data_IF_051203706161
#
_entry.id   IF_051203706161
#
_cell.length_a   1.000
_cell.length_b   1.000
_cell.length_c   1.000
_cell.angle_alpha   90.00
_cell.angle_beta   90.00
_cell.angle_gamma   90.00
#
_symmetry.space_group_name_H-M   'P 1'
#
loop_
_entity.id
_entity.type
_entity.pdbx_description
1 polymer ?
#
# COMPACT_ATOMS: atom_id res chain seq x y z
N UNK A 1 64.88 -10.51 -30.04
CA UNK A 1 64.07 -9.55 -29.26
C UNK A 1 62.52 -10.72 -29.38
N UNK A 2 61.80 -10.91 -29.28
CA UNK A 2 60.37 -11.30 -28.49
C UNK A 2 60.21 -10.77 -27.89
N UNK A 3 58.93 -9.56 -28.10
CA UNK A 3 58.18 -8.56 -27.23
C UNK A 3 56.91 -9.89 -26.72
N UNK A 4 56.27 -10.12 -25.65
CA UNK A 4 55.47 -10.65 -25.27
C UNK A 4 54.61 -9.57 -25.09
N UNK A 5 53.32 -9.62 -25.55
CA UNK A 5 52.34 -8.31 -25.45
C UNK A 5 51.33 -9.04 -23.81
N UNK A 6 51.56 -8.70 -23.00
CA UNK A 6 50.63 -9.06 -21.80
C UNK A 6 49.26 -8.60 -22.06
N UNK A 7 48.27 -9.38 -22.55
CA UNK A 7 46.95 -8.76 -22.28
C UNK A 7 46.66 -9.05 -20.80
N UNK A 8 46.52 -8.13 -20.28
CA UNK A 8 45.79 -7.97 -18.87
C UNK A 8 44.24 -7.72 -18.98
N UNK A 9 43.43 -8.95 -19.06
CA UNK A 9 41.86 -9.27 -19.10
C UNK A 9 41.76 -8.26 -17.89
N UNK A 10 40.59 -7.06 -17.78
CA UNK A 10 40.04 -6.62 -16.77
C UNK A 10 38.77 -7.67 -16.85
N UNK A 11 38.92 -8.90 -15.80
CA UNK A 11 37.85 -8.99 -15.07
C UNK A 11 36.68 -8.07 -14.42
N UNK A 12 35.77 -7.77 -15.08
CA UNK A 12 34.59 -6.90 -14.73
C UNK A 12 33.57 -8.27 -13.94
N UNK A 13 33.45 -7.71 -12.39
CA UNK A 13 33.25 -8.70 -11.91
C UNK A 13 31.73 -8.13 -11.90
N UNK A 14 31.12 -8.32 -12.45
CA UNK A 14 29.42 -8.61 -12.25
C UNK A 14 28.82 -8.86 -11.22
N UNK A 15 28.97 -7.57 -9.91
CA UNK A 15 28.55 -8.13 -8.84
C UNK A 15 27.25 -8.52 -9.02
N UNK A 16 26.25 -9.34 -9.23
CA UNK A 16 24.95 -10.05 -8.95
C UNK A 16 24.36 -8.79 -8.44
N UNK A 17 23.49 -8.10 -8.79
CA UNK A 17 22.45 -6.84 -8.15
C UNK A 17 21.46 -7.59 -7.54
N UNK A 18 21.69 -8.45 -6.46
CA UNK A 18 20.31 -9.54 -5.70
C UNK A 18 20.87 -8.56 -4.14
N UNK A 19 19.34 -9.00 -3.69
CA UNK A 19 19.19 -8.06 -2.71
C UNK A 19 18.08 -9.76 -2.22
N UNK A 20 18.16 -9.49 -0.79
CA UNK A 20 16.94 -10.56 -0.25
C UNK A 20 16.90 -12.04 -0.91
N UNK A 21 17.83 -12.25 -2.33
CA UNK A 21 17.25 -13.36 -3.31
C UNK A 21 16.59 -12.92 -4.42
N UNK A 22 16.72 -11.99 -4.64
CA UNK A 22 15.99 -11.14 -5.80
C UNK A 22 16.48 -10.25 -7.18
N UNK A 23 17.26 -11.13 -8.56
CA UNK A 23 17.85 -10.19 -8.60
C UNK A 23 17.28 -8.36 -9.46
N UNK A 24 18.04 -7.67 -9.61
CA UNK A 24 17.26 -6.76 -9.31
C UNK A 24 18.24 -5.94 -10.85
N UNK A 25 19.13 -6.74 -11.32
CA UNK A 25 19.71 -6.37 -12.70
C UNK A 25 19.19 -5.86 -14.12
N UNK A 26 18.14 -6.06 -13.47
CA UNK A 26 17.38 -5.93 -14.95
C UNK A 26 15.51 -5.23 -14.32
N UNK A 27 15.98 -4.29 -13.13
CA UNK A 27 14.11 -3.50 -12.50
C UNK A 27 14.46 -2.51 -13.56
N UNK A 28 12.71 -1.93 -13.31
CA UNK A 28 12.04 -0.88 -13.56
C UNK A 28 12.52 0.68 -12.97
N UNK A 29 13.31 0.44 -11.72
CA UNK A 29 13.52 1.34 -10.99
C UNK A 29 15.18 1.02 -10.79
N UNK A 30 16.00 2.16 -10.11
CA UNK A 30 17.41 2.08 -10.10
C UNK A 30 17.58 1.24 -8.71
N UNK A 31 18.51 -0.13 -9.17
CA UNK A 31 18.49 -0.88 -8.01
C UNK A 31 19.40 -0.68 -6.41
N UNK A 32 19.58 0.58 -6.74
CA UNK A 32 21.10 1.49 -5.61
C UNK A 32 19.10 1.55 -4.70
N UNK A 33 18.21 2.04 -5.06
CA UNK A 33 17.44 2.76 -4.65
C UNK A 33 16.52 1.58 -3.79
N UNK A 34 16.09 0.37 -4.35
CA UNK A 34 15.78 -0.62 -3.79
C UNK A 34 16.44 -1.14 -2.24
N UNK A 35 16.09 -0.98 -1.14
CA UNK A 35 16.60 -0.94 0.20
C UNK A 35 15.99 -2.18 0.94
N UNK A 36 17.32 -2.99 1.69
CA UNK A 36 16.74 -3.91 2.84
C UNK A 36 15.96 -2.76 4.08
N UNK A 37 14.83 -3.60 4.14
CA UNK A 37 13.82 -3.11 5.44
C UNK A 37 14.29 -3.29 6.65
N UNK A 38 15.40 -3.98 6.29
CA UNK A 38 15.38 -5.40 7.87
C UNK A 38 15.83 -6.20 8.01
N UNK A 39 13.90 -6.79 7.91
CA UNK A 39 13.87 -7.97 7.74
C UNK A 39 14.39 -8.73 6.68
N UNK A 40 14.49 -10.21 6.61
CA UNK A 40 14.88 -11.47 5.37
C UNK A 40 13.34 -11.43 4.84
N UNK A 41 13.23 -11.55 3.52
CA UNK A 41 12.38 -12.54 2.72
C UNK A 41 11.46 -13.11 3.60
N UNK A 42 10.31 -12.67 3.52
CA UNK A 42 9.64 -13.63 4.67
C UNK A 42 9.53 -13.14 6.32
N UNK A 43 10.36 -12.50 6.54
CA UNK A 43 10.89 -12.05 7.42
C UNK A 43 9.49 -11.59 8.36
N UNK A 44 8.73 -10.94 7.48
CA UNK A 44 7.57 -10.65 8.09
C UNK A 44 6.24 -11.78 7.37
N UNK A 45 5.94 -12.61 7.72
CA UNK A 45 4.92 -13.57 7.51
C UNK A 45 3.37 -13.03 7.10
N UNK A 46 3.41 -12.61 5.58
CA UNK A 46 1.74 -12.70 5.27
C UNK A 46 1.33 -14.00 5.56
N UNK A 47 -0.12 -13.17 5.63
CA UNK A 47 -1.35 -14.20 6.02
C UNK A 47 -1.67 -14.86 4.28
N UNK A 48 -1.71 -15.83 4.76
CA UNK A 48 -2.45 -17.14 3.63
C UNK A 48 -3.90 -17.75 3.26
N UNK A 49 -4.24 -17.64 4.41
CA UNK A 49 -5.41 -18.07 5.05
C UNK A 49 -6.14 -17.54 6.42
N UNK A 50 -6.38 -16.66 5.66
CA UNK A 50 -7.57 -15.58 6.68
C UNK A 50 -8.11 -16.20 7.28
N UNK A 51 -8.57 -16.32 8.49
CA UNK A 51 -9.84 -16.37 9.04
C UNK A 51 -10.60 -15.19 9.21
N UNK A 52 -11.99 -15.22 9.59
CA UNK A 52 -12.52 -14.14 10.10
C UNK A 52 -13.67 -14.36 10.94
N UNK A 53 -14.03 -13.19 11.49
CA UNK A 53 -14.68 -13.03 12.71
C UNK A 53 -16.10 -12.46 12.19
N UNK A 54 -16.79 -12.12 13.03
CA UNK A 54 -18.24 -11.14 13.15
C UNK A 54 -17.42 -9.85 13.75
N UNK A 55 -18.62 -8.96 13.41
CA UNK A 55 -18.44 -7.27 13.87
C UNK A 55 -18.36 -7.21 15.39
N UNK A 56 -19.15 -8.26 15.66
CA UNK A 56 -19.90 -8.17 17.31
C UNK A 56 -18.57 -9.02 18.01
N UNK A 57 -18.06 -10.18 17.36
CA UNK A 57 -16.55 -11.22 18.18
C UNK A 57 -15.55 -10.24 18.06
N UNK A 58 -15.42 -9.36 16.89
CA UNK A 58 -14.12 -7.78 17.25
C UNK A 58 -14.34 -6.86 17.46
N UNK A 59 -15.71 -6.72 18.08
CA UNK A 59 -15.55 -5.82 19.05
C UNK A 59 -15.08 -6.22 20.25
N UNK A 60 -15.17 -6.86 20.89
CA UNK A 60 -14.18 -7.78 22.11
C UNK A 60 -12.99 -7.24 22.54
N UNK A 61 -11.98 -6.87 21.31
CA UNK A 61 -11.13 -6.48 21.30
C UNK A 61 -10.30 -5.31 20.34
N UNK A 62 -11.25 -5.16 19.55
CA UNK A 62 -11.04 -3.74 18.55
C UNK A 62 -11.85 -2.88 19.28
N UNK A 63 -11.25 -1.83 19.36
CA UNK A 63 -12.35 -0.33 19.67
C UNK A 63 -12.15 0.39 18.76
N UNK A 64 -13.87 1.27 18.68
CA UNK A 64 -14.25 1.94 17.39
C UNK A 64 -13.63 2.74 16.92
N UNK A 65 -12.55 3.30 17.43
CA UNK A 65 -11.58 3.87 16.76
C UNK A 65 -10.18 3.42 16.32
N UNK A 66 -10.47 2.06 16.13
CA UNK A 66 -9.06 1.51 15.73
C UNK A 66 -9.35 1.34 14.19
N UNK A 67 -8.27 1.50 13.44
CA UNK A 67 -8.65 1.96 12.04
C UNK A 67 -8.43 0.25 11.43
N UNK A 68 -9.53 0.33 10.30
CA UNK A 68 -9.31 -0.66 9.30
C UNK A 68 -8.89 -0.46 7.91
N UNK A 69 -9.13 -1.08 7.14
CA UNK A 69 -9.05 -1.24 5.22
C UNK A 69 -10.25 -2.11 5.36
N UNK A 70 -11.37 -0.96 4.89
CA UNK A 70 -12.63 -2.01 4.49
C UNK A 70 -12.64 -2.10 2.82
N UNK A 71 -12.99 -3.04 2.28
CA UNK A 71 -13.23 -3.89 1.26
C UNK A 71 -14.22 -4.35 0.75
N UNK A 72 -15.20 -3.87 -0.34
CA UNK A 72 -16.12 -4.52 -1.00
C UNK A 72 -15.76 -5.46 -2.05
N UNK A 73 -16.17 -6.85 -2.36
CA UNK A 73 -16.14 -7.72 -3.62
C UNK A 73 -17.13 -8.20 -3.44
N UNK A 74 -17.34 -8.56 -4.44
CA UNK A 74 -18.80 -9.43 -5.09
C UNK A 74 -20.03 -8.97 -3.51
N UNK A 75 -20.08 -7.88 -3.49
CA UNK A 75 -20.59 -7.14 -2.18
C UNK A 75 -20.50 -7.59 -0.86
N UNK A 76 -19.63 -8.40 -0.69
CA UNK A 76 -19.39 -8.97 0.54
C UNK A 76 -18.39 -8.14 1.05
N UNK A 77 -18.90 -7.16 2.06
CA UNK A 77 -17.77 -6.46 2.88
C UNK A 77 -16.98 -7.22 3.95
N UNK A 78 -15.65 -6.73 4.06
CA UNK A 78 -14.54 -6.82 4.68
C UNK A 78 -13.81 -5.94 5.28
N UNK A 79 -13.25 -6.40 6.71
CA UNK A 79 -12.78 -5.26 7.64
C UNK A 79 -11.23 -6.24 7.68
N UNK A 80 -9.92 -5.35 7.92
CA UNK A 80 -8.77 -5.90 7.91
C UNK A 80 -8.17 -4.58 8.44
N UNK A 81 -8.18 -5.37 10.20
CA UNK A 81 -7.82 -4.40 10.99
C UNK A 81 -5.76 -4.14 10.60
N UNK A 82 -5.74 -2.40 11.34
CA UNK A 82 -4.30 -2.36 10.63
C UNK A 82 -3.75 -2.67 11.82
N UNK A 83 -3.90 -2.92 12.72
CA UNK A 83 -3.11 -3.47 14.07
C UNK A 83 -2.83 -5.09 13.63
N UNK A 84 -3.41 -5.73 12.55
CA UNK A 84 -2.46 -7.17 12.13
C UNK A 84 -2.19 -6.67 11.35
N UNK A 85 -2.29 -5.73 9.83
CA UNK A 85 -1.68 -5.74 9.19
C UNK A 85 -0.14 -4.72 9.32
N UNK A 86 0.32 -4.50 10.78
CA UNK A 86 1.49 -3.86 11.06
C UNK A 86 2.55 -4.56 11.25
N UNK A 87 1.73 -6.15 11.69
CA UNK A 87 2.51 -7.36 11.38
C UNK A 87 3.17 -8.16 10.51
N UNK A 88 2.12 -7.93 9.81
CA UNK A 88 1.67 -9.07 8.60
C UNK A 88 1.83 -8.56 7.39
N UNK A 89 1.99 -7.64 7.39
CA UNK A 89 1.89 -5.87 5.86
C UNK A 89 0.89 -6.74 4.53
N UNK A 90 0.26 -8.18 4.41
CA UNK A 90 0.24 -8.50 3.19
C UNK A 90 -0.99 -9.61 3.61
N UNK A 91 -1.92 -9.67 3.28
CA UNK A 91 -2.99 -10.56 3.30
C UNK A 91 -3.31 -11.42 1.99
N UNK A 92 -3.31 -12.50 1.82
CA UNK A 92 -3.89 -13.35 0.57
C UNK A 92 -4.90 -13.67 1.01
N UNK A 93 -6.11 -12.90 -0.12
CA UNK A 93 -7.79 -13.42 0.20
C UNK A 93 -8.24 -13.80 -1.03
N UNK A 94 -9.59 -14.78 -0.95
CA UNK A 94 -10.40 -14.83 -1.59
C UNK A 94 -11.88 -14.10 -1.37
N UNK A 95 -13.03 -14.36 -1.90
CA UNK A 95 -13.95 -14.21 -1.74
C UNK A 95 -14.85 -14.48 -3.55
N UNK A 96 -15.71 -15.89 -3.41
CA UNK A 96 -16.09 -16.72 -4.30
C UNK A 96 -14.41 -17.42 -5.43
N UNK A 97 -14.90 -16.49 -6.33
CA UNK A 97 -13.84 -17.24 -7.27
C UNK A 97 -12.76 -15.52 -7.46
N UNK A 98 -12.90 -14.82 -6.82
CA UNK A 98 -12.38 -13.37 -7.03
C UNK A 98 -10.63 -13.65 -5.94
N UNK A 99 -9.86 -13.41 -6.64
CA UNK A 99 -8.65 -13.60 -5.49
C UNK A 99 -7.89 -12.28 -5.60
N UNK A 100 -8.04 -11.54 -4.24
CA UNK A 100 -7.13 -10.51 -3.93
C UNK A 100 -6.38 -10.19 -3.33
N UNK A 101 -5.42 -9.54 -3.14
CA UNK A 101 -4.19 -8.74 -1.74
C UNK A 101 -4.55 -7.75 -1.20
N UNK A 102 -5.03 -7.77 0.32
CA UNK A 102 -4.20 -6.66 0.93
C UNK A 102 -3.31 -6.54 1.06
N UNK A 103 -2.69 -4.88 1.28
CA UNK A 103 -1.41 -4.75 1.54
C UNK A 103 -1.07 -3.81 2.10
N UNK A 104 -0.66 -3.71 3.39
CA UNK A 104 -0.12 -2.39 3.84
C UNK A 104 1.46 -1.95 4.35
N UNK A 105 2.17 -0.81 4.25
CA UNK A 105 2.91 -0.50 4.21
C UNK A 105 3.21 0.37 5.54
N UNK A 106 3.19 0.23 6.90
CA UNK A 106 3.45 0.56 7.76
C UNK A 106 4.02 2.18 7.76
N UNK A 107 5.24 2.09 7.27
CA UNK A 107 6.11 2.98 7.17
C UNK A 107 5.37 4.34 6.00
N UNK A 108 4.82 4.06 5.47
CA UNK A 108 4.15 4.97 4.20
C UNK A 108 2.37 5.35 5.02
N UNK A 109 2.57 4.41 5.53
CA UNK A 109 0.65 4.94 6.24
C UNK A 109 -0.56 3.77 5.02
N UNK A 110 0.34 3.39 3.86
CA UNK A 110 -0.44 3.05 2.55
C UNK A 110 -0.75 1.90 2.71
N UNK A 111 -2.44 1.74 2.44
CA UNK A 111 -2.97 0.72 2.49
C UNK A 111 -4.39 0.64 1.11
N UNK A 112 -3.20 -0.78 0.39
CA UNK A 112 -4.02 -1.06 -0.85
C UNK A 112 -4.59 -2.34 -1.26
N UNK A 113 -5.36 -2.43 -2.10
CA UNK A 113 -6.00 -3.52 -2.33
C UNK A 113 -5.73 -4.18 -4.17
N UNK A 114 -5.13 -5.12 -4.64
CA UNK A 114 -5.42 -5.55 -5.83
C UNK A 114 -5.84 -6.95 -6.29
N UNK A 115 -6.77 -6.82 -7.48
CA UNK A 115 -6.89 -8.45 -8.06
C UNK A 115 -5.63 -8.77 -8.23
N UNK A 116 -5.78 -10.49 -7.55
CA UNK A 116 -4.98 -11.24 -7.50
C UNK A 116 -4.85 -12.36 -8.49
N UNK A 117 -5.55 -11.98 -9.42
CA UNK A 117 -6.26 -13.20 -10.53
C UNK A 117 -5.17 -12.44 -11.86
N UNK A 118 -3.95 -13.58 -12.37
CA UNK A 118 -3.30 -13.37 -13.53
C UNK A 118 -3.58 -14.97 -14.51
N UNK A 119 -4.04 -14.19 -15.30
CA UNK A 119 -4.19 -15.04 -16.42
C UNK A 119 -4.24 -16.55 -16.03
N UNK A 120 -4.14 -17.47 -15.58
CA UNK A 120 -4.09 -18.71 -15.11
C UNK A 120 -4.31 -19.56 -13.58
N UNK A 121 -4.04 -18.08 -12.98
CA UNK A 121 -4.30 -18.70 -11.81
C UNK A 121 -4.27 -17.33 -10.72
N UNK A 122 -4.35 -17.59 -9.65
CA UNK A 122 -3.61 -16.49 -8.57
C UNK A 122 -2.55 -16.15 -8.17
N UNK A 123 -2.52 -15.36 -8.09
CA UNK A 123 -0.93 -14.75 -7.54
C UNK A 123 -1.14 -14.48 -5.92
N UNK A 124 -0.10 -15.60 -5.40
CA UNK A 124 0.20 -15.08 -3.88
C UNK A 124 1.68 -14.25 -3.64
N UNK A 125 1.07 -13.08 -2.45
CA UNK A 125 2.26 -12.45 -2.50
C UNK A 125 2.88 -12.70 -0.94
N UNK A 126 4.39 -12.49 -1.10
CA UNK A 126 5.35 -12.68 0.29
C UNK A 126 5.54 -11.25 0.37
N UNK A 127 6.07 -10.78 1.52
CA UNK A 127 6.92 -9.82 2.25
C UNK A 127 8.50 -9.74 1.56
N UNK A 128 8.97 -8.68 0.22
CA UNK A 128 10.04 -9.30 0.50
C UNK A 128 11.32 -9.09 1.24
N UNK A 129 11.34 -8.30 2.42
CA UNK A 129 11.96 -7.39 2.96
C UNK A 129 12.69 -6.47 2.44
N UNK A 130 12.66 -5.86 1.01
CA UNK A 130 12.67 -4.83 0.43
C UNK A 130 11.87 -3.70 0.40
N UNK A 131 12.56 -2.33 0.09
CA UNK A 131 11.71 -0.70 -0.09
C UNK A 131 12.24 -0.51 -1.29
N UNK A 132 11.31 0.31 -2.26
CA UNK A 132 11.63 1.19 -2.67
C UNK A 132 10.80 2.34 -2.44
N UNK A 133 11.57 3.35 -2.20
CA UNK A 133 11.10 4.89 -1.48
C UNK A 133 10.31 4.85 -0.24
N UNK A 134 10.82 3.87 0.66
CA UNK A 134 10.19 3.88 2.20
C UNK A 134 8.87 2.83 1.43
N UNK A 135 8.65 2.59 0.80
CA UNK A 135 7.62 1.88 0.31
C UNK A 135 7.74 0.12 0.40
N UNK A 136 6.33 -0.39 0.63
CA UNK A 136 7.35 -1.86 0.74
C UNK A 136 7.13 -2.42 -0.90
N UNK A 137 7.89 -3.07 -0.65
CA UNK A 137 7.65 -4.28 -2.00
C UNK A 137 7.45 -5.73 -1.25
N UNK A 138 6.26 -6.03 -2.63
CA UNK A 138 6.01 -7.58 -2.28
C UNK A 138 6.61 -8.29 -3.71
N UNK A 139 6.03 -9.80 -3.15
CA UNK A 139 6.77 -10.34 -4.40
C UNK A 139 6.01 -11.52 -4.42
N UNK A 140 5.84 -12.25 -5.64
CA UNK A 140 4.64 -13.59 -6.12
C UNK A 140 5.73 -14.83 -6.06
N UNK A 141 5.32 -15.83 -5.14
CA UNK A 141 5.45 -16.74 -5.22
C UNK A 141 5.61 -17.75 -6.40
N UNK A 142 4.81 -17.31 -7.48
CA UNK A 142 4.58 -18.30 -8.54
C UNK A 142 6.03 -17.67 -9.63
N UNK A 143 6.36 -16.72 -10.07
CA UNK A 143 7.49 -15.98 -10.96
C UNK A 143 8.03 -15.14 -10.22
N UNK A 144 8.42 -15.16 -8.91
CA UNK A 144 9.33 -14.31 -7.71
C UNK A 144 9.95 -12.87 -8.43
N UNK A 145 8.81 -12.23 -8.74
CA UNK A 145 9.01 -10.90 -9.39
C UNK A 145 8.65 -10.14 -7.97
N UNK A 146 9.19 -8.95 -7.93
CA UNK A 146 9.43 -7.87 -7.31
C UNK A 146 8.28 -6.98 -7.40
N UNK A 147 7.15 -6.57 -6.93
CA UNK A 147 5.94 -5.80 -6.81
C UNK A 147 6.35 -4.52 -5.98
N UNK A 148 6.13 -3.25 -6.74
CA UNK A 148 5.89 -1.72 -6.22
C UNK A 148 4.30 -1.79 -5.66
N UNK A 149 4.59 -1.86 -4.00
CA UNK A 149 2.92 -1.39 -3.71
C UNK A 149 1.85 -0.15 -4.83
N UNK A 150 2.37 1.25 -3.99
CA UNK A 150 2.40 2.26 -5.04
C UNK A 150 2.20 2.13 -6.42
N UNK A 151 2.80 1.77 -6.97
CA UNK A 151 3.14 1.67 -8.25
C UNK A 151 2.03 0.81 -8.92
N UNK A 152 1.59 -0.30 -8.05
CA UNK A 152 0.83 -1.57 -8.77
C UNK A 152 1.28 -2.38 -9.50
N UNK A 153 3.15 -2.13 -9.64
CA UNK A 153 3.45 -3.01 -10.73
C UNK A 153 4.29 -4.07 -10.53
N UNK A 154 4.64 -4.47 -11.36
CA UNK A 154 5.86 -5.90 -11.17
C UNK A 154 7.41 -4.81 -11.61
N UNK A 155 8.17 -4.28 -11.04
CA UNK A 155 9.71 -3.64 -10.92
C UNK A 155 10.61 -4.34 -11.26
N UNK A 156 10.54 -5.94 -11.22
CA UNK A 156 11.77 -6.78 -11.34
C UNK A 156 10.83 -8.01 -11.80
N UNK A 157 12.14 -9.30 -12.33
CA UNK A 157 11.05 -10.53 -11.87
C UNK A 157 10.87 -10.51 -13.59
N UNK A 158 10.26 -12.01 -13.61
CA UNK A 158 9.10 -12.66 -15.04
C UNK A 158 8.23 -11.60 -15.50
N UNK A 159 7.30 -11.23 -14.15
CA UNK A 159 6.39 -10.13 -14.70
C UNK A 159 6.81 -9.05 -14.84
N UNK A 160 7.96 -7.91 -14.62
CA UNK A 160 8.26 -7.28 -14.86
C UNK A 160 7.50 -6.53 -15.51
N UNK A 161 6.60 -5.10 -15.43
CA UNK A 161 6.12 -4.41 -16.84
C UNK A 161 5.09 -4.23 -16.32
N UNK A 162 4.36 -5.79 -16.15
CA UNK A 162 2.98 -6.40 -15.48
C UNK A 162 2.31 -5.30 -14.23
N UNK A 163 0.83 -4.74 -14.55
CA UNK A 163 0.07 -4.18 -13.93
C UNK A 163 -0.77 -4.73 -12.76
N UNK A 164 -1.00 -4.44 -11.75
CA UNK A 164 -2.14 -5.68 -10.90
C UNK A 164 -3.01 -4.23 -10.67
N UNK A 165 -4.82 -5.00 -11.57
CA UNK A 165 -6.13 -3.71 -11.08
C UNK A 165 -5.87 -3.55 -9.59
N UNK A 166 -5.83 -2.25 -9.53
CA UNK A 166 -6.11 -1.66 -7.92
C UNK A 166 -7.80 -1.99 -7.71
N UNK A 167 -8.24 -2.70 -6.15
CA UNK A 167 -10.04 -2.45 -5.96
C UNK A 167 -9.98 -1.38 -4.85
N UNK A 168 -10.92 -0.67 -4.78
CA UNK A 168 -11.40 0.21 -4.00
C UNK A 168 -11.33 -0.14 -2.64
N UNK A 169 -10.84 0.49 -1.81
CA UNK A 169 -10.44 0.30 -0.55
C UNK A 169 -10.97 1.56 0.43
N UNK A 170 -11.41 1.57 1.97
CA UNK A 170 -11.80 2.37 2.13
C UNK A 170 -10.79 2.55 3.83
N UNK A 171 -10.16 3.32 3.73
CA UNK A 171 -8.99 3.56 5.26
C UNK A 171 -10.60 4.56 6.10
N UNK A 172 -10.85 3.52 7.37
CA UNK A 172 -11.71 4.47 8.02
C UNK A 172 -11.33 3.66 9.39
N UNK A 173 -11.90 4.24 10.42
CA UNK A 173 -12.30 3.75 11.55
C UNK A 173 -13.31 2.19 11.54
N UNK A 174 -13.30 1.47 12.57
CA UNK A 174 -13.64 0.15 12.52
C UNK A 174 -15.54 0.36 12.66
N UNK A 175 -15.56 1.80 13.37
CA UNK A 175 -17.25 2.11 13.95
C UNK A 175 -17.64 2.61 12.60
N UNK A 176 -16.53 3.30 12.01
CA UNK A 176 -17.56 4.08 10.74
C UNK A 176 -17.65 2.86 9.74
N UNK A 177 -16.79 1.51 9.85
CA UNK A 177 -16.91 0.75 8.80
C UNK A 177 -17.72 -0.51 8.87
N UNK A 178 -18.01 -0.51 10.35
CA UNK A 178 -19.28 -1.72 10.79
C UNK A 178 -20.93 -0.82 10.64
N UNK A 179 -20.84 0.19 11.08
CA UNK A 179 -21.87 1.27 10.93
C UNK A 179 -22.55 0.75 9.26
N UNK A 180 -21.71 1.39 7.65
CA UNK A 180 -22.26 1.18 6.76
C UNK A 180 -22.13 -0.01 6.31
N UNK A 181 -21.35 -0.74 7.27
CA UNK A 181 -21.30 -2.65 7.04
C UNK A 181 -21.98 -3.58 7.79
N UNK A 182 -23.24 -3.35 8.01
CA UNK A 182 -23.18 -4.10 9.41
C UNK A 182 -22.95 -5.80 9.32
N UNK A 183 -23.08 -6.57 8.44
CA UNK A 183 -22.87 -7.62 8.21
C UNK A 183 -21.24 -7.59 7.52
N UNK A 184 -20.62 -7.14 7.87
CA UNK A 184 -18.47 -6.99 7.41
C UNK A 184 -18.49 -8.66 7.99
N UNK A 185 -18.07 -8.81 7.54
CA UNK A 185 -16.45 -10.20 7.92
C UNK A 185 -15.06 -9.04 8.35
N UNK A 186 -14.50 -9.13 9.55
CA UNK A 186 -13.58 -9.17 10.30
C UNK A 186 -12.28 -9.96 9.93
N UNK A 187 -11.44 -9.58 9.85
CA UNK A 187 -10.20 -10.40 9.93
C UNK A 187 -9.88 -10.76 11.59
N UNK A 188 -9.76 -11.97 11.61
CA UNK A 188 -9.76 -12.60 12.89
C UNK A 188 -8.12 -12.07 13.24
N UNK A 189 -7.97 -11.98 14.87
CA UNK A 189 -6.67 -12.27 15.32
C UNK A 189 -6.46 -13.89 15.37
N UNK A 190 -6.63 -14.45 14.80
CA UNK A 190 -6.56 -16.32 14.88
C UNK A 190 -5.59 -16.72 13.33
N UNK A 191 -4.75 -16.01 13.32
CA UNK A 191 -4.16 -16.25 12.10
C UNK A 191 -2.89 -17.07 12.75
N UNK A 192 -2.98 -17.61 13.52
CA UNK A 192 -1.88 -18.84 13.50
C UNK A 192 -0.73 -18.48 14.45
N UNK A 193 -0.26 -17.26 14.95
CA UNK A 193 0.79 -16.81 15.36
C UNK A 193 0.75 -16.42 16.91
N UNK A 194 1.57 -16.37 17.69
CA UNK A 194 1.44 -15.68 19.21
C UNK A 194 1.99 -14.12 19.25
N UNK A 195 1.25 -12.97 18.63
CA UNK A 195 1.56 -11.78 18.04
C UNK A 195 0.34 -11.28 19.25
N UNK A 196 0.50 -10.22 20.00
CA UNK A 196 0.11 -9.10 20.79
C UNK A 196 -0.48 -7.67 19.61
N UNK A 197 -1.25 -8.12 19.06
CA UNK A 197 -1.53 -6.63 18.23
C UNK A 197 -2.16 -5.70 18.87
N UNK A 198 -2.40 -5.91 20.40
CA UNK A 198 -2.33 -4.31 20.81
C UNK A 198 -1.28 -3.11 20.99
N UNK A 199 0.16 -3.97 20.62
CA UNK A 199 1.44 -3.54 20.33
C UNK A 199 1.35 -2.90 19.12
N UNK A 200 1.92 -1.92 18.70
CA UNK A 200 2.46 -1.73 17.30
C UNK A 200 4.19 -1.49 17.35
N UNK A 201 4.68 -2.27 16.34
CA UNK A 201 5.76 -2.15 16.13
C UNK A 201 6.49 -0.75 15.71
N UNK A 202 5.57 0.18 15.14
CA UNK A 202 5.72 1.34 14.73
C UNK A 202 5.01 2.41 15.57
N UNK A 203 4.73 2.09 17.09
CA UNK A 203 4.40 3.33 17.86
C UNK A 203 5.05 4.64 17.46
N UNK A 204 4.74 5.80 17.66
CA UNK A 204 4.78 6.54 17.51
C UNK A 204 5.11 7.48 16.36
N UNK A 205 5.56 6.32 15.08
CA UNK A 205 6.36 6.52 14.31
C UNK A 205 5.29 7.74 12.67
N UNK A 206 4.49 7.85 13.33
CA UNK A 206 3.81 8.76 12.71
C UNK A 206 3.34 9.90 13.20
N UNK A 207 3.86 10.38 14.61
CA UNK A 207 4.18 11.96 15.28
C UNK A 207 5.41 12.04 14.72
N UNK A 208 6.52 11.43 14.31
CA UNK A 208 7.86 12.01 14.06
C UNK A 208 7.83 12.72 12.78
N UNK A 209 8.89 13.25 12.65
CA UNK A 209 9.10 14.17 11.17
C UNK A 209 10.16 13.55 10.52
N UNK A 210 10.54 12.10 11.05
CA UNK A 210 11.73 11.65 10.70
C UNK A 210 11.55 10.55 10.14
N UNK A 211 11.66 9.98 8.93
CA UNK A 211 11.55 9.00 7.95
C UNK A 211 12.73 7.82 8.42
N UNK A 212 12.34 6.62 8.25
CA UNK A 212 13.77 5.56 8.65
C UNK A 212 14.39 5.42 6.91
N UNK A 213 14.23 5.30 6.32
CA UNK A 213 14.25 5.53 5.03
C UNK A 213 14.43 6.60 3.81
N UNK A 214 15.64 6.77 3.06
CA UNK A 214 15.59 7.44 2.21
C UNK A 214 14.48 7.58 0.80
N UNK A 215 14.18 8.75 0.56
CA UNK A 215 12.90 8.47 -0.62
C UNK A 215 14.24 9.40 -1.56
N UNK A 216 13.41 9.34 -3.22
CA UNK A 216 14.03 9.93 -4.37
C UNK A 216 13.19 11.44 -4.22
N UNK A 217 12.44 11.60 -3.87
CA UNK A 217 11.77 13.02 -4.15
C UNK A 217 11.05 13.44 -2.89
N UNK A 218 12.00 14.16 -2.40
CA UNK A 218 11.54 14.89 -0.63
C UNK A 218 10.14 16.10 -0.86
N UNK A 219 9.23 15.33 -0.32
CA UNK A 219 7.97 16.22 -0.18
C UNK A 219 8.46 17.71 0.25
N UNK A 220 7.80 18.41 -0.39
CA UNK A 220 7.33 20.06 0.74
C UNK A 220 6.79 20.29 1.79
N UNK A 221 7.63 21.20 2.56
CA UNK A 221 7.59 21.09 4.02
C UNK A 221 6.33 22.03 4.44
N UNK A 222 4.86 22.16 3.73
CA UNK A 222 3.64 23.02 3.64
C UNK A 222 3.13 22.25 4.24
N UNK A 223 3.38 20.50 4.69
CA UNK A 223 2.46 19.39 5.23
C UNK A 223 3.88 19.02 6.31
N UNK A 224 3.21 18.31 7.32
CA UNK A 224 3.73 16.91 7.90
C UNK A 224 4.07 16.30 7.25
N UNK A 225 5.51 15.76 7.04
CA UNK A 225 5.74 14.25 5.81
C UNK A 225 4.67 13.12 5.84
N UNK A 226 4.37 12.97 7.34
CA UNK A 226 3.35 11.86 7.65
C UNK A 226 1.48 12.25 7.52
N UNK A 227 1.65 13.80 7.32
CA UNK A 227 -0.09 13.89 7.11
C UNK A 227 -0.61 12.96 6.14
N UNK A 228 -1.59 12.47 6.26
CA UNK A 228 -2.44 11.82 5.69
C UNK A 228 -3.30 12.60 4.08
N UNK A 229 -2.77 11.74 3.20
CA UNK A 229 -3.54 12.27 2.44
C UNK A 229 -4.77 11.02 1.48
N UNK A 230 -5.20 11.46 0.95
CA UNK A 230 -5.95 10.54 -0.05
C UNK A 230 -5.38 10.99 -1.67
N UNK A 231 -4.72 10.06 -2.43
CA UNK A 231 -4.14 10.55 -3.83
C UNK A 231 -5.50 9.64 -4.48
N UNK A 232 -5.74 10.37 -5.68
CA UNK A 232 -6.36 10.10 -6.74
C UNK A 232 -5.11 10.25 -8.19
N UNK A 233 -5.54 9.21 -8.81
CA UNK A 233 -4.55 9.08 -10.06
C UNK A 233 -5.82 9.17 -11.56
N UNK A 234 -6.17 9.97 -12.25
CA UNK A 234 -7.07 9.65 -13.61
C UNK A 234 -6.03 9.85 -14.79
N UNK A 235 -6.21 8.92 -15.61
CA UNK A 235 -4.90 9.48 -17.11
C UNK A 235 -3.59 9.35 -16.29
N UNK A 236 -2.86 10.42 -16.43
CA UNK A 236 -1.74 11.04 -16.21
C UNK A 236 -1.60 12.08 -14.95
N UNK A 237 -2.82 12.64 -14.92
CA UNK A 237 -3.09 13.59 -13.04
C UNK A 237 -2.86 12.76 -12.18
N UNK A 238 -2.08 13.70 -11.18
CA UNK A 238 -2.29 13.10 -9.65
C UNK A 238 -3.06 13.84 -8.75
N UNK A 239 -3.92 13.84 -8.08
CA UNK A 239 -3.79 14.74 -7.08
C UNK A 239 -4.36 14.30 -5.65
N UNK A 240 -3.43 14.99 -4.57
CA UNK A 240 -3.39 15.01 -3.36
C UNK A 240 -4.66 15.71 -2.83
N UNK A 241 -5.48 14.86 -1.99
CA UNK A 241 -6.34 15.38 -0.73
C UNK A 241 -5.46 15.31 0.82
N UNK A 242 -5.07 16.47 1.14
CA UNK A 242 -4.48 16.11 2.28
C UNK A 242 -5.59 16.41 3.62
N UNK A 243 -5.16 15.44 4.73
CA UNK A 243 -6.57 15.48 5.13
C UNK A 243 -7.02 16.89 6.22
N UNK A 244 -5.71 17.37 6.36
CA UNK A 244 -5.80 18.52 7.17
C UNK A 244 -6.54 20.30 5.88
N UNK A 245 -6.59 19.67 4.90
CA UNK A 245 -7.51 20.45 4.00
C UNK A 245 -8.73 20.18 3.66
N UNK A 246 -9.03 18.90 3.53
CA UNK A 246 -10.19 18.74 3.74
C UNK A 246 -11.22 18.78 5.33
N UNK A 247 -10.04 18.72 6.10
CA UNK A 247 -10.86 18.97 7.66
C UNK A 247 -10.98 20.65 7.53
N UNK A 248 -10.53 21.43 6.65
CA UNK A 248 -10.79 22.82 6.59
C UNK A 248 -11.95 23.11 5.49
N UNK A 249 -12.49 22.57 4.72
CA UNK A 249 -13.59 22.36 4.20
C UNK A 249 -14.99 22.12 4.84
N UNK A 250 -15.93 23.11 4.38
CA UNK A 250 -17.14 23.11 4.87
C UNK A 250 -18.04 22.11 4.72
N UNK A 251 -17.67 21.61 3.44
CA UNK A 251 -18.40 20.27 3.03
C UNK A 251 -17.76 19.32 3.03
N UNK A 252 -18.71 18.23 3.39
CA UNK A 252 -18.31 16.72 4.19
C UNK A 252 -18.16 16.30 2.48
N UNK A 253 -19.17 16.60 1.24
CA UNK A 253 -18.90 16.13 0.05
C UNK A 253 -19.30 17.44 -1.01
N UNK A 254 -18.00 17.12 -1.65
CA UNK A 254 -18.21 18.08 -3.22
C UNK A 254 -17.50 17.38 -4.61
N UNK A 255 -17.69 17.91 -5.31
CA UNK A 255 -17.11 17.74 -6.38
C UNK A 255 -15.46 18.40 -7.05
N UNK A 256 -14.98 17.73 -7.12
CA UNK A 256 -13.75 18.03 -7.58
C UNK A 256 -13.48 17.65 -9.63
N UNK A 257 -12.75 18.48 -9.71
CA UNK A 257 -12.34 17.75 -11.84
C UNK A 257 -10.60 17.48 -11.04
N UNK A 258 -10.35 15.77 -11.84
CA UNK A 258 -8.60 15.79 -11.89
C UNK A 258 -9.30 14.90 -13.27
N UNK A 259 -7.97 15.35 -14.08
CA UNK A 259 -7.41 15.24 -15.45
C UNK A 259 -8.71 15.10 -16.38
N UNK A 260 -9.32 16.18 -15.81
CA UNK A 260 -10.77 16.55 -16.97
C UNK A 260 -12.33 15.50 -16.68
N UNK A 261 -11.90 14.87 -15.97
CA UNK A 261 -12.65 14.07 -15.02
C UNK A 261 -13.53 14.09 -13.71
N UNK A 262 -14.94 14.36 -13.25
CA UNK A 262 -15.65 14.98 -12.13
C UNK A 262 -15.53 14.27 -10.93
N UNK A 263 -15.41 13.85 -9.73
CA UNK A 263 -15.05 13.36 -9.04
C UNK A 263 -15.87 13.86 -8.08
N UNK A 264 -16.71 12.62 -7.56
CA UNK A 264 -17.30 13.36 -5.77
C UNK A 264 -16.17 12.65 -4.74
N UNK A 265 -15.83 13.68 -3.87
CA UNK A 265 -15.07 13.56 -3.01
C UNK A 265 -15.68 13.59 -1.56
N UNK A 266 -15.77 12.47 -0.88
CA UNK A 266 -16.62 12.44 0.40
C UNK A 266 -15.77 12.58 1.37
N UNK A 267 -15.83 13.49 2.46
CA UNK A 267 -14.65 13.40 3.68
C UNK A 267 -15.32 12.93 4.78
N UNK A 268 -15.25 11.73 5.63
CA UNK A 268 -15.98 11.73 7.15
C UNK A 268 -14.35 11.95 8.25
N UNK A 269 -15.20 13.38 8.64
CA UNK A 269 -14.31 14.38 9.67
C UNK A 269 -13.75 13.53 11.14
N UNK A 270 -14.82 12.73 11.19
CA UNK A 270 -15.08 12.05 12.67
C UNK A 270 -14.73 10.69 12.58
N UNK A 271 -14.38 10.35 11.34
CA UNK A 271 -13.59 8.73 10.69
C UNK A 271 -12.12 8.97 10.41
N UNK A 272 -11.76 10.35 10.06
CA UNK A 272 -10.82 10.69 9.49
C UNK A 272 -10.44 10.04 8.14
N UNK A 273 -11.59 9.57 7.47
CA UNK A 273 -11.78 8.93 5.88
C UNK A 273 -12.18 9.49 4.87
N UNK A 274 -11.50 9.29 3.58
CA UNK A 274 -11.64 10.03 2.33
C UNK A 274 -12.40 9.34 1.72
N UNK A 275 -12.71 9.40 0.47
CA UNK A 275 -13.35 8.80 -0.69
C UNK A 275 -13.41 9.18 -1.72
N UNK A 276 -13.32 8.80 -2.60
CA UNK A 276 -13.41 9.61 -4.26
C UNK A 276 -14.52 8.51 -4.93
N UNK A 277 -15.54 8.63 -5.67
CA UNK A 277 -16.53 8.53 -6.52
C UNK A 277 -16.55 8.81 -7.94
N UNK A 278 -16.51 8.25 -8.69
CA UNK A 278 -16.88 8.51 -10.14
C UNK A 278 -18.03 8.90 -10.73
N UNK A 279 -18.19 9.25 -11.73
CA UNK A 279 -19.90 9.81 -12.15
C UNK A 279 -21.11 8.31 -12.47
N UNK A 280 -20.58 7.29 -12.12
CA UNK A 280 -22.04 6.02 -11.97
C UNK A 280 -22.06 5.70 -10.33
N UNK A 281 -21.41 6.81 -9.30
CA UNK A 281 -21.28 6.81 -8.29
C UNK A 281 -20.69 5.03 -7.49
N UNK A 282 -20.09 4.99 -8.75
CA UNK A 282 -18.60 3.47 -8.32
C UNK A 282 -17.54 4.25 -6.88
N UNK A 283 -16.97 3.76 -6.16
CA UNK A 283 -15.95 3.92 -5.28
C UNK A 283 -14.65 3.72 -6.27
N UNK A 284 -13.98 5.14 -6.31
CA UNK A 284 -12.92 4.99 -7.16
C UNK A 284 -11.90 4.16 -6.33
N UNK A 285 -10.67 3.65 -7.28
CA UNK A 285 -9.61 3.33 -6.73
C UNK A 285 -8.64 4.11 -5.89
N UNK A 286 -8.04 4.15 -4.95
CA UNK A 286 -7.14 5.32 -4.21
C UNK A 286 -6.41 4.68 -3.92
N UNK A 287 -4.69 6.04 -3.25
CA UNK A 287 -3.93 5.74 -2.45
C UNK A 287 -4.30 6.20 -1.23
N UNK A 288 -4.94 6.06 0.06
CA UNK A 288 -4.60 6.79 1.35
C UNK A 288 -3.03 6.25 2.15
N UNK A 289 -2.48 7.11 2.23
CA UNK A 289 -0.90 7.30 3.36
C UNK A 289 -0.05 8.75 3.65
N UNK A 290 0.86 8.57 3.73
CA UNK A 290 1.24 9.47 4.24
C UNK A 290 1.93 10.48 2.93
N UNK A 291 1.89 12.00 3.40
CA UNK A 291 2.00 12.49 1.98
C UNK A 291 3.54 13.02 1.47
N UNK A 292 4.49 12.33 2.56
CA UNK A 292 5.76 11.88 1.22
C UNK A 292 5.87 11.11 1.11
N UNK A 293 5.09 9.78 1.32
CA UNK A 293 5.32 8.80 0.15
C UNK A 293 4.56 8.53 -0.28
N UNK A 294 3.48 9.63 -0.93
CA UNK A 294 2.66 9.83 -2.41
C UNK A 294 3.62 10.70 -2.96
N UNK A 295 4.17 11.71 -2.34
CA UNK A 295 5.13 12.84 -3.61
C UNK A 295 5.98 11.97 -3.97
N UNK A 296 6.99 11.05 -3.81
CA UNK A 296 7.73 10.48 -3.85
C UNK A 296 7.85 9.85 -4.71
N UNK A 297 6.73 9.21 -4.85
CA UNK A 297 5.76 8.83 -5.86
C UNK A 297 5.54 9.31 -7.20
N UNK A 298 4.95 10.84 -6.75
CA UNK A 298 4.09 11.62 -7.92
C UNK A 298 4.44 13.24 -7.31
N UNK A 299 5.91 13.20 -7.59
CA UNK A 299 6.22 15.04 -7.40
C UNK A 299 5.43 15.99 -8.21
N UNK A 300 4.83 15.40 -9.03
CA UNK A 300 4.09 16.56 -10.21
C UNK A 300 2.58 16.31 -9.54
N UNK A 301 2.39 16.20 -8.58
CA UNK A 301 0.91 15.61 -7.81
C UNK A 301 0.19 17.04 -7.47
N UNK A 302 -1.10 17.22 -7.62
CA UNK A 302 -1.70 18.65 -7.96
C UNK A 302 -2.28 18.67 -6.47
N UNK A 303 -1.99 19.51 -5.61
CA UNK A 303 -2.68 19.65 -4.36
C UNK A 303 -3.79 20.18 -3.97
N UNK A 304 -5.19 19.81 -3.64
CA UNK A 304 -6.42 20.05 -3.27
C UNK A 304 -6.00 20.87 -1.81
N UNK A 305 -6.68 22.46 -1.88
CA UNK A 305 -6.44 23.43 -0.83
C UNK A 305 -7.82 24.14 -0.68
N UNK A 306 -8.40 23.65 0.67
CA UNK A 306 -9.66 24.21 0.70
C UNK A 306 -9.84 25.63 0.37
N UNK A 307 -10.76 26.14 -0.03
CA UNK A 307 -11.45 27.31 -0.46
C UNK A 307 -11.49 28.14 0.73
#
# INVERSE_FOLDING_TARGET
MKLVIAILGVLISFEALAKNGFDLSDSLVPAREIRSGGPPRDGIPAIYKPAFETAEQASEWLTPDNRVLGVVVRGQARAYPVRILNWHEIVNDRIEDQYFTVTYCPLCGTGMVFAANAGKGALLFGVSGLLYNSDVLLYDHNSESLWSQILGKAISGKLKGTELPQLAVTHTTFKNWTEKHPDTNVLSRSAGLSIDYRKSPYENYEKTRRLYFKVSHRAPSDFHPKERVMGVVIGDVKKAYPFVELSKNSMETFIDSVGGQDIVVQWDQQAQSAIALGDRGEQLPTVTGFWFAWYTFHPDTEVFVAP
#
